data_IF_600982478287
#
_entry.id   IF_600982478287
#
_cell.length_a   1.000
_cell.length_b   1.000
_cell.length_c   1.000
_cell.angle_alpha   90.00
_cell.angle_beta   90.00
_cell.angle_gamma   90.00
#
_symmetry.space_group_name_H-M   'P 1'
#
loop_
_entity.id
_entity.type
_entity.pdbx_description
1 polymer ?
#
# COMPACT_ATOMS: atom_id res chain seq x y z
N UNK A 1 2.51 -3.78 -18.48
CA UNK A 1 1.94 -3.67 -17.50
C UNK A 1 1.44 -4.67 -16.85
N UNK A 2 1.66 -5.05 -15.79
CA UNK A 2 1.38 -6.71 -14.74
C UNK A 2 -0.21 -6.05 -14.26
N UNK A 3 -1.15 -6.33 -14.33
CA UNK A 3 -2.45 -6.04 -13.23
C UNK A 3 -1.86 -6.72 -12.16
N UNK A 4 -1.15 -7.63 -12.08
CA UNK A 4 -0.81 -8.14 -10.46
C UNK A 4 0.17 -7.05 -9.49
N UNK A 5 0.72 -6.39 -9.99
CA UNK A 5 1.72 -5.43 -9.26
C UNK A 5 0.72 -3.99 -8.95
N UNK A 6 -0.37 -3.77 -10.01
CA UNK A 6 -1.19 -3.22 -9.33
C UNK A 6 -2.31 -3.37 -8.12
N UNK A 7 -2.24 -4.83 -7.89
CA UNK A 7 -3.42 -5.46 -7.68
C UNK A 7 -2.54 -5.57 -5.89
N UNK A 8 -1.19 -5.89 -6.45
CA UNK A 8 -0.35 -5.96 -4.92
C UNK A 8 -0.26 -4.93 -4.39
N UNK A 9 -0.83 -4.28 -5.00
CA UNK A 9 0.35 -2.58 -4.36
C UNK A 9 -1.79 -2.02 -3.32
N UNK A 10 -2.16 -2.15 -4.47
CA UNK A 10 -3.76 -1.53 -3.30
C UNK A 10 -4.31 -2.92 -2.46
N UNK A 11 -3.85 -3.68 -2.43
CA UNK A 11 -4.41 -4.62 -1.56
C UNK A 11 -3.31 -4.53 -0.36
N UNK A 12 -2.02 -4.02 -0.77
CA UNK A 12 -1.20 -3.39 0.57
C UNK A 12 -1.46 -2.13 1.13
N UNK A 13 -1.84 -1.21 0.47
CA UNK A 13 -2.78 0.13 0.91
C UNK A 13 -3.72 -0.11 2.06
N UNK A 14 -4.26 -1.11 1.81
CA UNK A 14 -5.86 -1.70 2.52
C UNK A 14 -5.39 -2.02 3.45
N UNK A 15 -4.36 -3.31 3.02
CA UNK A 15 -3.63 -4.86 4.18
C UNK A 15 -2.41 -4.50 5.22
N UNK A 16 -1.65 -3.36 4.65
CA UNK A 16 -0.55 -3.31 5.54
C UNK A 16 -0.10 -2.38 5.69
N UNK A 17 -0.17 -1.84 7.16
CA UNK A 17 0.05 -0.82 7.55
C UNK A 17 1.44 0.07 7.50
N UNK A 18 2.58 -0.79 7.63
CA UNK A 18 3.70 -0.57 7.46
C UNK A 18 3.68 0.29 5.88
N UNK A 19 3.38 -0.14 4.90
CA UNK A 19 3.46 0.15 3.93
C UNK A 19 2.60 1.36 3.38
N UNK A 20 1.47 1.16 4.22
CA UNK A 20 0.48 2.41 3.97
C UNK A 20 1.45 3.72 4.30
N UNK A 21 2.03 3.98 5.86
CA UNK A 21 2.64 4.97 5.97
C UNK A 21 3.65 5.16 5.11
N UNK A 22 4.78 4.24 4.54
CA UNK A 22 5.67 4.70 3.73
C UNK A 22 4.50 5.31 2.32
N UNK A 23 3.70 4.78 1.77
CA UNK A 23 3.23 4.77 0.65
C UNK A 23 2.51 6.51 0.80
N UNK A 24 2.08 6.78 2.32
CA UNK A 24 1.21 8.26 2.15
C UNK A 24 3.12 9.63 2.42
N UNK A 25 3.80 9.01 2.37
CA UNK A 25 5.22 9.95 2.24
C UNK A 25 5.65 10.03 0.73
N UNK A 26 5.78 8.76 0.04
CA UNK A 26 5.91 8.82 -1.11
C UNK A 26 5.22 6.95 -1.85
N UNK A 27 4.25 7.06 -2.72
CA UNK A 27 3.82 6.04 -3.11
C UNK A 27 4.47 5.61 -3.78
N UNK A 28 5.53 5.86 -4.99
CA UNK A 28 6.53 5.98 -5.86
C UNK A 28 7.43 4.91 -5.22
N UNK A 29 7.99 5.40 -3.83
CA UNK A 29 9.28 4.93 -3.11
C UNK A 29 8.88 3.67 -2.95
N UNK A 30 7.81 3.79 -2.03
CA UNK A 30 7.07 2.18 -1.12
C UNK A 30 6.98 1.14 -2.19
N UNK A 31 6.38 1.78 -3.12
CA UNK A 31 6.32 0.54 -4.27
C UNK A 31 7.79 0.19 -4.92
N UNK A 32 8.97 0.96 -5.17
CA UNK A 32 9.93 0.41 -5.72
C UNK A 32 10.30 -0.14 -4.39
N UNK A 33 10.52 -0.14 -3.41
CA UNK A 33 11.52 -1.01 -2.25
C UNK A 33 10.55 -1.73 -2.01
N UNK A 34 9.26 -2.27 -2.29
CA UNK A 34 9.31 -3.89 -2.22
C UNK A 34 9.40 -4.05 -3.66
N UNK A 35 9.70 -3.99 -4.57
CA UNK A 35 9.96 -4.62 -5.59
C UNK A 35 8.76 -4.00 -6.59
N UNK A 36 7.65 -3.50 -6.57
CA UNK A 36 6.56 -2.84 -7.81
C UNK A 36 7.31 -2.28 -8.76
N UNK A 37 6.94 -2.97 -9.84
CA UNK A 37 7.37 -1.90 -10.96
C UNK A 37 5.94 -1.74 -11.82
N UNK A 38 5.54 -0.13 -11.11
CA UNK A 38 4.59 0.66 -11.77
C UNK A 38 4.80 1.18 -12.83
N UNK A 39 4.25 1.43 -13.78
CA UNK A 39 3.49 2.46 -14.91
C UNK A 39 3.64 4.13 -14.39
N UNK A 40 4.29 5.17 -14.97
CA UNK A 40 3.74 6.50 -14.03
C UNK A 40 1.98 6.55 -14.26
N UNK A 41 1.51 5.86 -15.11
CA UNK A 41 0.02 6.27 -15.44
C UNK A 41 -0.17 5.36 -14.24
N UNK A 42 -0.04 4.51 -13.63
CA UNK A 42 -0.53 3.82 -12.38
C UNK A 42 -0.43 3.87 -11.02
N UNK A 43 0.71 4.81 -11.00
CA UNK A 43 0.99 5.52 -10.20
C UNK A 43 -0.14 6.59 -9.88
N UNK A 44 0.22 7.37 -10.96
CA UNK A 44 -0.81 8.86 -10.91
C UNK A 44 -2.50 8.07 -10.64
N UNK A 45 -2.99 6.40 -10.55
CA UNK A 45 -3.80 6.79 -10.70
C UNK A 45 -4.41 5.94 -8.74
N UNK A 46 -3.22 5.41 -8.76
CA UNK A 46 -3.20 5.05 -7.04
C UNK A 46 -2.87 5.94 -5.95
N UNK A 47 -2.18 6.88 -6.86
CA UNK A 47 -1.74 8.45 -5.89
C UNK A 47 -2.65 9.53 -5.88
N UNK A 48 -3.58 9.19 -6.73
CA UNK A 48 -4.86 9.85 -6.61
C UNK A 48 -6.75 9.76 -5.70
N UNK A 49 -5.64 7.98 -5.17
CA UNK A 49 -6.51 7.54 -4.15
C UNK A 49 -6.82 8.35 -2.66
N UNK A 50 -7.84 8.61 -2.71
CA UNK A 50 -7.83 9.17 -0.79
C UNK A 50 -7.45 8.15 -0.12
N UNK A 51 -6.21 9.15 0.32
CA UNK A 51 -5.61 8.22 1.30
C UNK A 51 -6.83 7.85 3.28
N UNK A 52 -7.48 8.81 2.86
CA UNK A 52 -8.57 9.29 4.39
C UNK A 52 -9.21 7.99 4.16
N UNK A 53 -10.13 7.87 3.11
CA UNK A 53 -10.91 6.36 2.83
C UNK A 53 -10.26 5.00 2.89
N UNK A 54 -8.98 5.01 2.21
CA UNK A 54 -8.46 3.24 2.45
C UNK A 54 -7.75 3.47 4.02
N UNK A 55 -7.26 4.31 4.82
CA UNK A 55 -7.45 4.14 6.56
C UNK A 55 -8.95 3.83 6.81
N UNK A 56 -9.63 4.69 6.89
CA UNK A 56 -10.90 4.36 7.47
C UNK A 56 -11.68 2.95 6.99
N UNK A 57 -11.64 2.40 6.04
CA UNK A 57 -11.61 0.94 5.16
C UNK A 57 -11.22 -0.22 5.94
N UNK A 58 -9.17 0.48 5.96
CA UNK A 58 -8.34 -0.55 6.90
C UNK A 58 -8.82 -0.89 8.27
N UNK A 59 -9.28 0.51 9.02
CA UNK A 59 -9.85 0.44 10.62
C UNK A 59 -11.10 -0.51 10.43
N UNK A 60 -11.74 -0.81 9.36
CA UNK A 60 -12.54 -1.69 10.04
C UNK A 60 -12.21 -2.95 9.25
N UNK A 61 -11.46 -3.37 8.46
CA UNK A 61 -10.77 -4.80 8.56
C UNK A 61 -10.69 -5.84 9.83
N UNK A 62 -10.46 -6.76 9.96
CA UNK A 62 -10.51 -7.51 10.71
C UNK A 62 -8.86 -7.74 10.93
N UNK A 63 -8.52 -7.31 12.29
CA UNK A 63 -7.54 -7.32 12.45
C UNK A 63 -6.02 -8.18 11.64
N UNK A 64 -6.59 -9.59 12.07
CA UNK A 64 -5.69 -10.71 11.55
C UNK A 64 -5.39 -10.51 9.89
N UNK A 65 -6.33 -9.93 9.32
CA UNK A 65 -5.95 -9.75 8.09
C UNK A 65 -5.23 -8.59 7.47
N UNK A 66 -4.81 -7.50 8.43
CA UNK A 66 -3.93 -6.63 8.37
C UNK A 66 -2.11 -7.06 8.81
N UNK A 67 -1.48 -6.64 7.80
CA UNK A 67 -0.05 -6.68 8.45
C UNK A 67 0.14 -5.78 9.30
N UNK A 68 0.11 -6.08 10.38
CA UNK A 68 0.94 -5.28 12.09
C UNK A 68 2.70 -5.06 11.60
N UNK A 69 2.63 -3.37 12.00
CA UNK A 69 4.07 -2.95 12.28
C UNK A 69 4.90 -3.76 13.20
N UNK A 70 4.87 -5.19 12.68
CA UNK A 70 6.00 -6.08 14.30
C UNK A 70 7.55 -5.49 13.97
N UNK A 71 7.63 -4.97 14.89
CA UNK A 71 9.24 -4.85 14.72
C UNK A 71 9.82 -6.45 14.68
N UNK A 72 10.57 -6.49 13.84
CA UNK A 72 11.44 -7.52 13.45
C UNK A 72 12.40 -7.70 15.14
N UNK A 73 12.12 -8.57 15.52
CA UNK A 73 13.15 -8.90 17.13
C UNK A 73 14.37 -9.50 16.32
N UNK A 74 15.24 -8.55 16.55
CA UNK A 74 16.69 -9.08 16.46
C UNK A 74 16.92 -10.11 16.95
#
# INVERSE_FOLDING_TARGET
MSQEAVEQALGRLITDERFRGLAAESLEAACLQEGYRLFPSELRLLSGLEQQYIREFANQLNPGLCRANTPIRQ
#
